data_IF_244532858383
#
_entry.id   IF_244532858383
#
_cell.length_a   1.000
_cell.length_b   1.000
_cell.length_c   1.000
_cell.angle_alpha   90.00
_cell.angle_beta   90.00
_cell.angle_gamma   90.00
#
_symmetry.space_group_name_H-M   'P 1'
#
loop_
_entity.id
_entity.type
_entity.pdbx_description
1 polymer ?
#
# COMPACT_ATOMS: atom_id res chain seq x y z
N UNK A 1 11.42 -21.03 21.50
CA UNK A 1 11.32 -19.84 20.32
C UNK A 1 10.12 -19.03 20.52
N UNK A 2 9.01 -19.62 20.57
CA UNK A 2 7.55 -18.58 20.41
C UNK A 2 7.91 -17.71 21.85
N UNK A 3 8.17 -18.00 22.83
CA UNK A 3 8.58 -16.88 23.84
C UNK A 3 8.87 -15.53 23.67
N UNK A 4 9.94 -16.24 22.88
CA UNK A 4 11.08 -14.71 22.12
C UNK A 4 10.53 -13.97 21.33
N UNK A 5 10.28 -14.06 20.29
CA UNK A 5 9.55 -13.98 19.27
C UNK A 5 8.40 -12.95 19.73
N UNK A 6 7.28 -13.34 20.50
CA UNK A 6 6.36 -12.68 21.83
C UNK A 6 6.97 -11.52 21.95
N UNK A 7 7.87 -11.61 22.79
CA UNK A 7 8.73 -10.23 23.29
C UNK A 7 9.38 -9.30 21.88
N UNK A 8 9.97 -10.14 21.47
CA UNK A 8 10.48 -9.00 20.20
C UNK A 8 9.04 -8.22 19.43
N UNK A 9 8.03 -8.92 19.33
CA UNK A 9 7.21 -8.42 18.51
C UNK A 9 6.07 -7.31 19.26
N UNK A 10 6.73 -7.50 20.68
CA UNK A 10 5.84 -6.52 22.17
C UNK A 10 6.88 -5.63 22.04
N UNK A 11 8.29 -5.88 21.79
CA UNK A 11 8.99 -4.89 22.06
C UNK A 11 9.02 -3.60 20.77
N UNK A 12 8.42 -4.18 19.36
CA UNK A 12 8.72 -3.61 18.27
C UNK A 12 7.51 -3.12 18.01
N UNK A 13 6.34 -3.22 18.50
CA UNK A 13 4.85 -2.75 18.68
C UNK A 13 4.95 -1.29 19.63
N UNK A 14 5.61 -1.71 20.55
CA UNK A 14 6.25 -0.47 21.58
C UNK A 14 6.98 0.57 21.15
N UNK A 15 7.83 0.06 20.50
CA UNK A 15 9.04 1.22 19.82
C UNK A 15 7.77 1.86 18.75
N UNK A 16 7.59 1.21 17.68
CA UNK A 16 5.95 1.65 16.93
C UNK A 16 5.41 3.10 17.90
N UNK A 17 4.43 2.51 18.55
CA UNK A 17 3.90 3.24 19.74
C UNK A 17 4.40 4.45 20.35
N UNK A 18 5.93 4.17 20.91
CA UNK A 18 6.53 5.16 21.61
C UNK A 18 7.01 6.73 20.29
N UNK A 19 7.13 6.02 18.89
CA UNK A 19 7.91 6.94 17.94
C UNK A 19 5.97 7.85 17.34
N UNK A 20 5.39 7.10 17.72
CA UNK A 20 3.90 7.24 16.99
C UNK A 20 3.69 8.78 18.28
N UNK A 21 3.79 8.57 19.53
CA UNK A 21 3.50 9.48 20.52
C UNK A 21 4.56 10.66 20.46
N UNK A 22 5.94 10.38 19.85
CA UNK A 22 6.93 11.56 19.51
C UNK A 22 7.03 12.56 18.78
N UNK A 23 5.67 11.74 17.66
CA UNK A 23 5.25 12.72 16.54
C UNK A 23 4.30 13.83 16.59
N UNK A 24 3.78 14.02 17.99
CA UNK A 24 2.81 15.41 18.14
C UNK A 24 3.71 16.62 18.68
N UNK A 25 5.07 16.72 18.56
CA UNK A 25 5.48 18.01 18.38
C UNK A 25 6.13 18.84 17.78
N UNK A 26 5.15 19.97 17.62
CA UNK A 26 5.32 20.87 16.73
C UNK A 26 6.96 21.49 16.09
N UNK A 27 7.61 20.95 15.18
CA UNK A 27 9.34 21.57 15.05
C UNK A 27 9.02 22.57 14.27
N UNK A 28 9.74 23.65 14.67
CA UNK A 28 9.65 25.17 13.40
C UNK A 28 10.03 24.73 12.33
N UNK A 29 9.65 25.91 11.49
CA UNK A 29 10.18 25.70 10.27
C UNK A 29 11.54 26.24 9.92
N UNK A 30 12.25 25.49 9.32
CA UNK A 30 14.00 25.70 8.92
C UNK A 30 13.84 26.21 7.63
N UNK A 31 14.23 26.94 7.77
CA UNK A 31 14.48 28.24 5.97
C UNK A 31 15.72 27.59 5.15
N UNK A 32 15.66 26.57 4.09
CA UNK A 32 17.09 26.46 3.27
C UNK A 32 16.45 24.99 3.22
N UNK A 33 16.38 24.37 1.80
CA UNK A 33 16.05 23.10 1.41
C UNK A 33 14.46 22.94 2.23
N UNK A 34 13.89 23.45 2.60
CA UNK A 34 12.66 23.39 3.82
C UNK A 34 11.42 22.56 3.01
N UNK A 35 11.22 21.47 2.82
CA UNK A 35 10.06 21.16 2.15
C UNK A 35 8.99 21.64 3.06
N UNK A 36 8.28 22.29 2.38
CA UNK A 36 7.25 22.99 2.87
C UNK A 36 6.12 21.82 3.25
N UNK A 37 6.13 21.64 4.70
CA UNK A 37 4.93 21.35 5.66
C UNK A 37 3.55 21.62 5.20
N UNK A 38 2.83 21.55 4.74
CA UNK A 38 1.09 21.82 4.18
C UNK A 38 0.56 22.32 5.89
N UNK A 39 -0.13 23.61 5.82
CA UNK A 39 0.00 23.82 7.13
C UNK A 39 -2.00 24.30 7.21
N UNK A 40 -2.34 23.94 6.25
CA UNK A 40 -3.61 24.95 5.94
C UNK A 40 -4.58 23.32 5.72
N UNK A 41 -5.86 23.03 6.10
CA UNK A 41 -6.58 22.13 5.23
C UNK A 41 -7.08 23.11 4.16
N UNK A 42 -7.81 22.16 2.81
CA UNK A 42 -8.46 23.09 1.58
C UNK A 42 -9.65 23.70 1.97
N UNK A 43 -10.37 22.90 2.72
CA UNK A 43 -11.58 23.10 3.34
C UNK A 43 -11.44 24.61 3.80
N UNK A 44 -10.73 25.35 4.42
CA UNK A 44 -10.42 26.67 4.89
C UNK A 44 -9.99 27.75 4.28
N UNK A 45 -9.96 27.53 2.56
CA UNK A 45 -9.18 28.46 2.24
C UNK A 45 -10.04 28.28 0.53
N UNK A 46 -10.52 27.48 0.25
CA UNK A 46 -11.29 26.78 -1.23
C UNK A 46 -12.59 27.78 -0.68
N UNK A 47 -13.32 28.58 -1.73
CA UNK A 47 -14.62 29.20 -1.76
C UNK A 47 -15.25 28.08 -2.12
N UNK A 48 -16.66 28.10 -1.88
CA UNK A 48 -17.69 27.12 -1.82
C UNK A 48 -17.94 26.00 -3.08
N UNK A 49 -17.20 26.71 -4.14
CA UNK A 49 -17.61 26.00 -5.23
C UNK A 49 -16.42 25.11 -5.47
N UNK A 50 -14.95 24.99 -5.06
CA UNK A 50 -13.78 24.56 -5.12
C UNK A 50 -14.44 23.52 -3.41
N UNK A 51 -14.68 23.46 -2.45
CA UNK A 51 -14.68 22.95 -1.46
C UNK A 51 -15.82 21.86 -1.66
N UNK A 52 -16.96 22.02 -2.63
CA UNK A 52 -17.54 20.68 -3.03
C UNK A 52 -16.61 19.39 -3.00
N UNK A 53 -15.42 19.63 -4.04
CA UNK A 53 -14.69 18.26 -4.20
C UNK A 53 -14.19 17.58 -3.09
N UNK A 54 -13.99 18.93 -1.85
CA UNK A 54 -13.43 18.07 -0.65
C UNK A 54 -14.01 17.45 0.72
N UNK A 55 -15.55 18.14 0.06
CA UNK A 55 -17.10 18.19 0.96
C UNK A 55 -16.73 16.57 0.92
N UNK A 56 -16.86 15.83 -0.21
CA UNK A 56 -17.31 14.57 -0.34
C UNK A 56 -16.26 13.78 0.31
N UNK A 57 -15.45 14.05 0.59
CA UNK A 57 -14.61 12.65 1.06
C UNK A 57 -14.77 12.89 2.73
N UNK A 58 -15.35 12.17 3.47
CA UNK A 58 -15.27 12.28 5.15
C UNK A 58 -13.96 11.78 5.48
N UNK A 59 -13.31 12.71 6.84
CA UNK A 59 -12.17 12.66 6.94
C UNK A 59 -12.26 13.23 8.58
N UNK A 60 -13.38 12.91 9.22
CA UNK A 60 -13.57 12.81 10.80
C UNK A 60 -12.08 13.22 11.81
N UNK A 61 -11.03 12.03 11.00
CA UNK A 61 -9.93 12.10 11.95
C UNK A 61 -8.59 12.96 10.88
N UNK A 62 -8.68 13.82 10.36
CA UNK A 62 -7.80 15.04 9.47
C UNK A 62 -6.76 14.90 10.84
N UNK A 63 -6.29 15.21 12.12
CA UNK A 63 -5.59 15.76 12.36
C UNK A 63 -4.52 14.50 12.59
N UNK A 64 -4.99 13.37 12.82
CA UNK A 64 -4.15 12.05 13.36
C UNK A 64 -3.91 11.55 11.82
N UNK A 65 -4.82 11.85 10.64
CA UNK A 65 -4.32 11.81 9.54
C UNK A 65 -2.92 12.41 8.66
N UNK A 66 -3.41 13.32 9.19
CA UNK A 66 -2.04 14.42 8.86
C UNK A 66 -0.49 13.80 9.33
N UNK A 67 -0.73 13.76 10.76
CA UNK A 67 -0.01 13.36 11.48
C UNK A 67 0.71 12.00 11.30
N UNK A 68 0.12 11.23 10.69
CA UNK A 68 0.39 9.95 9.94
C UNK A 68 0.98 9.95 8.36
N UNK A 69 0.63 11.15 7.94
CA UNK A 69 1.17 11.33 6.87
C UNK A 69 2.35 11.43 7.04
N UNK A 70 2.75 12.87 7.96
CA UNK A 70 4.02 13.44 7.87
C UNK A 70 5.07 12.06 8.77
N UNK A 71 4.59 11.26 9.22
CA UNK A 71 5.29 10.03 9.80
C UNK A 71 5.88 9.24 8.66
N UNK A 72 5.00 9.16 7.80
CA UNK A 72 5.06 8.21 6.58
C UNK A 72 6.00 9.08 5.58
N UNK A 73 6.15 10.35 5.33
CA UNK A 73 7.19 10.88 4.50
C UNK A 73 8.52 11.17 5.60
N UNK A 74 8.56 11.18 7.14
CA UNK A 74 9.73 11.03 7.63
C UNK A 74 10.56 9.28 7.31
N UNK A 75 9.43 8.67 7.53
CA UNK A 75 9.87 7.11 7.56
C UNK A 75 10.20 6.75 6.23
N UNK A 76 9.71 6.88 4.97
CA UNK A 76 10.02 7.28 3.75
C UNK A 76 11.34 7.74 3.84
N UNK A 77 11.60 8.84 3.92
CA UNK A 77 12.85 9.66 3.77
C UNK A 77 14.48 9.25 4.49
N UNK A 78 13.84 8.76 5.32
CA UNK A 78 15.19 7.92 6.25
C UNK A 78 15.13 6.38 6.36
N UNK A 79 14.38 5.95 6.39
CA UNK A 79 14.06 4.70 6.58
C UNK A 79 13.91 3.78 4.78
N UNK A 80 12.90 3.91 4.10
CA UNK A 80 12.77 3.38 2.94
C UNK A 80 13.29 3.72 1.60
N UNK A 81 13.72 5.46 1.81
CA UNK A 81 14.45 5.21 0.40
C UNK A 81 15.88 4.98 0.64
N UNK A 82 16.61 5.26 1.77
CA UNK A 82 17.70 4.73 1.90
C UNK A 82 18.02 3.08 1.65
N UNK A 83 17.24 2.59 2.11
CA UNK A 83 16.81 1.07 1.98
C UNK A 83 17.19 0.69 0.30
N UNK A 84 15.90 0.81 0.06
CA UNK A 84 15.73 1.04 -1.70
C UNK A 84 16.47 1.57 -2.67
N UNK A 85 17.57 2.92 -2.24
CA UNK A 85 18.76 3.36 -2.59
C UNK A 85 19.74 2.31 -3.25
N UNK A 86 20.26 1.84 -1.63
CA UNK A 86 21.09 0.62 -1.89
C UNK A 86 20.33 -1.05 -2.70
N UNK A 87 19.60 -1.04 -2.16
CA UNK A 87 18.74 -2.28 -2.95
C UNK A 87 19.14 -2.35 -4.18
N UNK A 88 18.57 -0.89 -5.16
CA UNK A 88 18.95 -0.51 -6.33
C UNK A 88 19.91 -0.47 -6.97
N UNK A 89 21.29 -0.08 -5.75
CA UNK A 89 23.15 0.39 -5.86
C UNK A 89 23.18 -1.26 -6.21
N UNK A 90 22.78 -2.60 -6.04
CA UNK A 90 23.46 -3.95 -5.41
C UNK A 90 22.96 -5.21 -6.30
N UNK A 91 21.24 -4.49 -6.81
CA UNK A 91 20.62 -5.11 -7.53
C UNK A 91 20.34 -5.32 -9.07
N UNK A 92 21.30 -5.92 -10.02
CA UNK A 92 20.75 -5.83 -11.30
C UNK A 92 19.53 -5.57 -11.66
N UNK A 93 19.28 -4.69 -13.09
CA UNK A 93 17.43 -4.27 -13.44
C UNK A 93 16.97 -5.86 -13.73
N UNK A 94 17.43 -7.08 -14.43
CA UNK A 94 17.19 -8.16 -14.88
C UNK A 94 16.29 -8.77 -13.62
N UNK A 95 17.54 -8.50 -12.34
CA UNK A 95 17.05 -9.27 -11.09
C UNK A 95 15.55 -8.40 -10.36
N UNK A 96 16.01 -6.85 -10.31
CA UNK A 96 14.65 -6.13 -9.71
C UNK A 96 13.78 -6.57 -10.53
N UNK A 97 13.29 -6.02 -11.74
CA UNK A 97 12.36 -6.76 -12.72
C UNK A 97 11.46 -8.28 -12.37
N UNK A 98 12.89 -8.97 -12.02
CA UNK A 98 12.36 -10.58 -11.92
C UNK A 98 11.87 -10.76 -10.23
N UNK A 99 12.56 -10.26 -9.31
CA UNK A 99 11.55 -10.01 -8.23
C UNK A 99 10.36 -9.40 -8.29
N UNK A 100 10.21 -8.08 -8.97
CA UNK A 100 8.71 -7.71 -9.39
C UNK A 100 7.81 -8.56 -9.46
N UNK A 101 8.45 -8.91 -10.35
CA UNK A 101 7.43 -10.18 -11.04
C UNK A 101 7.00 -10.90 -10.06
N UNK A 102 7.64 -11.86 -9.84
CA UNK A 102 7.72 -12.98 -8.35
C UNK A 102 6.62 -12.52 -7.20
N UNK A 103 6.82 -10.93 -6.91
CA UNK A 103 5.80 -10.13 -6.44
C UNK A 103 4.41 -10.40 -6.79
N UNK A 104 4.27 -9.66 -8.45
CA UNK A 104 3.19 -9.33 -9.04
C UNK A 104 2.01 -10.79 -9.23
N UNK A 105 3.16 -12.01 -9.04
CA UNK A 105 2.71 -13.69 -8.87
C UNK A 105 1.95 -14.02 -8.01
N UNK A 106 2.55 -13.38 -6.94
CA UNK A 106 1.78 -13.66 -5.54
C UNK A 106 0.97 -13.03 -5.19
N UNK A 107 1.06 -11.67 -5.63
CA UNK A 107 -0.56 -10.77 -5.64
C UNK A 107 -1.53 -11.53 -7.15
N UNK A 108 -1.28 -12.05 -7.74
CA UNK A 108 -2.42 -12.77 -8.87
C UNK A 108 -3.46 -13.89 -7.82
N UNK A 109 -2.69 -14.41 -6.46
CA UNK A 109 -2.88 -15.25 -5.69
C UNK A 109 -4.72 -14.59 -4.94
N UNK A 110 -4.22 -13.47 -4.49
CA UNK A 110 -5.38 -12.67 -3.82
C UNK A 110 -5.95 -12.18 -4.92
N UNK A 111 -5.98 -11.99 -5.92
CA UNK A 111 -6.49 -11.21 -7.43
C UNK A 111 -7.63 -12.28 -7.45
N UNK A 112 -7.32 -13.33 -7.39
CA UNK A 112 -8.21 -14.85 -7.56
C UNK A 112 -9.25 -15.15 -7.24
N UNK A 113 -8.95 -15.09 -5.65
CA UNK A 113 -9.95 -15.20 -4.61
C UNK A 113 -11.24 -14.10 -4.69
N UNK A 114 -10.31 -12.23 -5.17
CA UNK A 114 -11.64 -11.63 -5.18
C UNK A 114 -12.30 -11.43 -5.90
N UNK A 115 -11.33 -11.94 -7.45
CA UNK A 115 -12.46 -12.14 -8.56
C UNK A 115 -13.46 -13.41 -8.58
N UNK A 116 -12.95 -14.57 -7.51
CA UNK A 116 -14.41 -15.15 -7.26
C UNK A 116 -15.35 -14.74 -6.85
N UNK A 117 -14.86 -14.16 -5.83
CA UNK A 117 -15.80 -13.53 -4.58
C UNK A 117 -16.44 -12.44 -5.39
N UNK A 118 -16.07 -11.50 -5.88
CA UNK A 118 -16.75 -10.20 -7.05
C UNK A 118 -17.74 -11.30 -8.24
N UNK A 119 -17.72 -12.11 -8.48
CA UNK A 119 -18.30 -13.13 -9.26
C UNK A 119 -17.92 -12.62 -10.68
N UNK A 120 -16.47 -12.65 -11.03
CA UNK A 120 -16.18 -12.07 -12.34
C UNK A 120 -15.29 -13.10 -12.87
N UNK A 121 -15.80 -13.63 -14.05
CA UNK A 121 -15.39 -15.01 -14.17
C UNK A 121 -14.08 -14.70 -15.15
N UNK A 122 -13.97 -13.50 -16.17
CA UNK A 122 -13.05 -12.98 -16.71
C UNK A 122 -12.09 -13.19 -16.34
N UNK A 123 -12.21 -11.98 -15.20
CA UNK A 123 -11.27 -11.56 -14.08
C UNK A 123 -10.58 -13.01 -13.33
N UNK A 124 -11.39 -13.97 -12.82
CA UNK A 124 -11.20 -15.40 -12.53
C UNK A 124 -9.96 -16.53 -13.42
N UNK A 125 -10.83 -16.03 -15.00
CA UNK A 125 -9.99 -17.70 -15.62
C UNK A 125 -8.95 -16.78 -15.97
N UNK A 126 -8.65 -15.34 -16.07
CA UNK A 126 -7.42 -14.14 -16.68
C UNK A 126 -6.53 -14.94 -15.74
N UNK A 127 -7.02 -14.21 -14.60
CA UNK A 127 -5.96 -14.34 -13.47
C UNK A 127 -5.00 -15.98 -13.16
N UNK A 128 -6.33 -16.93 -13.04
CA UNK A 128 -5.98 -18.22 -13.18
C UNK A 128 -4.97 -18.52 -13.95
N UNK A 129 -5.22 -17.97 -15.70
CA UNK A 129 -4.37 -18.33 -16.37
C UNK A 129 -2.78 -17.90 -16.51
N UNK A 130 -2.80 -16.39 -16.28
CA UNK A 130 -1.35 -15.97 -15.79
C UNK A 130 -0.78 -16.75 -15.21
N UNK A 131 -1.07 -17.03 -13.47
CA UNK A 131 -0.71 -17.36 -12.55
C UNK A 131 0.16 -18.95 -12.80
N UNK A 132 -0.68 -19.53 -13.46
CA UNK A 132 -0.06 -20.73 -14.14
C UNK A 132 1.08 -20.91 -14.84
N UNK A 133 0.57 -20.09 -16.18
CA UNK A 133 1.79 -19.62 -16.71
C UNK A 133 3.00 -19.06 -16.25
N UNK A 134 3.15 -17.97 -15.60
CA UNK A 134 3.91 -16.99 -15.18
C UNK A 134 4.95 -18.19 -14.06
N UNK A 135 4.39 -18.96 -13.42
CA UNK A 135 4.19 -19.95 -11.81
C UNK A 135 5.47 -21.05 -12.60
N UNK A 136 4.84 -21.72 -13.87
CA UNK A 136 5.35 -22.87 -14.76
C UNK A 136 6.78 -22.77 -15.63
N UNK A 137 5.87 -21.87 -16.28
CA UNK A 137 6.98 -21.18 -17.49
C UNK A 137 7.44 -19.90 -17.25
N UNK A 138 7.16 -19.14 -16.11
CA UNK A 138 8.10 -18.24 -15.98
C UNK A 138 8.55 -18.20 -14.56
N UNK A 139 9.46 -19.33 -14.31
CA UNK A 139 10.44 -19.62 -13.24
C UNK A 139 9.50 -19.38 -11.66
N UNK A 140 8.14 -19.74 -11.32
CA UNK A 140 7.89 -19.25 -10.39
C UNK A 140 6.93 -17.78 -10.63
N UNK A 141 6.97 -17.16 -11.58
CA UNK A 141 6.61 -15.69 -11.44
C UNK A 141 8.45 -14.74 -11.84
N UNK A 142 9.20 -15.05 -11.94
CA UNK A 142 10.18 -14.23 -12.10
C UNK A 142 10.23 -13.57 -13.51
N UNK A 143 9.56 -14.32 -14.45
CA UNK A 143 9.46 -14.19 -15.94
C UNK A 143 7.80 -14.12 -16.27
N UNK A 144 7.68 -12.62 -16.39
CA UNK A 144 6.35 -12.34 -16.75
C UNK A 144 5.37 -13.20 -18.05
N UNK A 145 5.63 -14.22 -18.44
CA UNK A 145 5.28 -14.95 -19.59
C UNK A 145 3.69 -14.72 -20.19
N UNK A 146 3.15 -14.61 -19.16
CA UNK A 146 1.38 -14.16 -18.92
C UNK A 146 1.46 -12.85 -20.22
N UNK A 147 1.92 -11.90 -19.90
CA UNK A 147 2.25 -10.75 -21.00
C UNK A 147 2.39 -10.46 -22.43
N UNK A 148 3.87 -11.51 -22.15
CA UNK A 148 3.70 -11.75 -23.19
C UNK A 148 2.68 -12.62 -24.41
N UNK A 149 1.68 -13.15 -23.91
CA UNK A 149 0.83 -14.11 -24.41
C UNK A 149 -0.48 -13.12 -24.33
N UNK A 150 -0.44 -11.84 -23.74
CA UNK A 150 -1.57 -10.70 -24.04
C UNK A 150 -2.58 -11.10 -23.31
N UNK A 151 -2.15 -11.95 -22.07
CA UNK A 151 -2.91 -12.29 -21.07
C UNK A 151 -3.40 -10.97 -20.13
N UNK A 152 -4.45 -10.29 -19.96
CA UNK A 152 -4.39 -8.93 -19.33
C UNK A 152 -3.91 -9.15 -17.13
N UNK A 153 -3.42 -8.04 -16.45
CA UNK A 153 -3.30 -8.32 -15.26
C UNK A 153 -4.49 -7.78 -14.92
N UNK A 154 -5.01 -8.09 -14.03
CA UNK A 154 -6.40 -7.50 -12.90
C UNK A 154 -5.64 -7.41 -11.81
N UNK A 155 -6.00 -6.54 -10.81
CA UNK A 155 -5.65 -6.14 -9.30
C UNK A 155 -6.95 -5.96 -8.43
N UNK A 156 -6.91 -7.22 -7.69
CA UNK A 156 -8.01 -7.37 -7.06
C UNK A 156 -8.20 -7.20 -5.48
N UNK A 157 -8.45 -6.51 -4.83
CA UNK A 157 -8.30 -7.02 -3.39
C UNK A 157 -9.82 -7.19 -2.58
N UNK A 158 -10.01 -7.14 -1.47
CA UNK A 158 -11.01 -7.98 -0.75
C UNK A 158 -11.92 -6.00 -0.21
N UNK A 159 -11.08 -4.85 -0.38
CA UNK A 159 -11.70 -3.59 -0.21
C UNK A 159 -12.29 -3.49 -1.68
N UNK A 160 -11.69 -4.10 -2.67
CA UNK A 160 -12.50 -3.76 -3.48
C UNK A 160 -13.91 -4.74 -3.55
N UNK A 161 -13.75 -5.88 -3.04
CA UNK A 161 -14.96 -6.83 -2.73
C UNK A 161 -15.82 -6.24 -2.32
N UNK A 162 -15.91 -5.56 -0.70
CA UNK A 162 -16.81 -5.20 0.23
C UNK A 162 -17.14 -3.95 -0.91
N UNK A 163 -16.83 -3.52 -1.86
CA UNK A 163 -17.21 -1.95 -2.22
C UNK A 163 -17.85 -2.52 -3.85
N UNK A 164 -18.26 -3.45 -4.41
CA UNK A 164 -18.91 -4.83 -4.92
C UNK A 164 -19.61 -4.72 -4.34
N UNK A 165 -20.00 -5.50 -3.07
CA UNK A 165 -21.08 -5.17 -2.36
C UNK A 165 -21.83 -4.77 -2.11
N UNK A 166 -21.11 -3.12 -2.30
CA UNK A 166 -21.92 -2.08 -1.74
C UNK A 166 -21.49 -1.26 -0.57
N UNK A 167 -20.96 -2.32 -0.04
CA UNK A 167 -19.93 -1.36 0.93
C UNK A 167 -19.28 -0.07 0.95
N UNK A 168 -19.80 1.06 1.86
CA UNK A 168 -19.23 2.27 1.17
C UNK A 168 -17.65 2.41 1.47
N UNK A 169 -17.27 3.50 1.43
CA UNK A 169 -15.36 3.77 1.78
C UNK A 169 -15.50 3.93 3.20
N UNK A 170 -16.17 4.69 3.80
CA UNK A 170 -16.22 4.74 5.25
C UNK A 170 -15.16 6.10 5.51
N UNK A 171 -14.79 6.67 6.38
CA UNK A 171 -13.71 7.66 6.82
C UNK A 171 -12.34 7.23 5.99
N UNK A 172 -11.81 8.41 5.26
CA UNK A 172 -10.89 8.13 5.28
C UNK A 172 -9.14 8.00 6.33
N UNK A 173 -8.65 7.30 5.99
CA UNK A 173 -7.61 6.83 7.29
C UNK A 173 -6.13 6.85 6.34
N UNK A 174 -5.19 7.14 6.91
CA UNK A 174 -3.60 7.52 6.73
C UNK A 174 -3.16 6.30 7.52
N UNK A 175 -2.98 5.13 6.62
CA UNK A 175 -2.34 4.07 7.69
C UNK A 175 -0.51 4.09 7.42
N UNK A 176 0.06 3.72 8.84
CA UNK A 176 1.45 3.92 9.12
C UNK A 176 2.29 3.12 8.10
N UNK A 177 3.21 3.96 7.21
CA UNK A 177 4.15 2.62 6.12
C UNK A 177 3.54 2.84 5.11
N UNK A 178 1.75 1.99 4.99
CA UNK A 178 1.09 1.80 3.85
C UNK A 178 0.59 2.85 3.31
N UNK A 179 0.31 4.14 4.13
CA UNK A 179 0.36 5.82 2.95
C UNK A 179 -1.69 5.52 3.18
N UNK A 180 -2.20 6.51 2.27
CA UNK A 180 -3.66 7.02 2.10
C UNK A 180 -3.84 5.38 1.95
N UNK A 181 -5.50 5.15 2.51
CA UNK A 181 -6.58 4.57 2.75
C UNK A 181 -8.06 4.81 3.16
N UNK A 182 -8.80 4.01 3.64
CA UNK A 182 -10.02 4.55 4.24
C UNK A 182 -10.08 2.92 5.12
N UNK A 183 -12.00 2.92 5.75
CA UNK A 183 -11.77 1.79 7.02
C UNK A 183 -12.20 1.02 6.29
N UNK A 184 -13.10 0.73 4.89
CA UNK A 184 -13.50 -0.34 4.18
C UNK A 184 -12.15 -0.82 3.96
N UNK A 185 -11.23 -0.10 2.98
CA UNK A 185 -10.04 -0.72 2.72
C UNK A 185 -9.09 -0.87 3.14
N UNK A 186 -8.75 -0.26 4.50
CA UNK A 186 -8.23 -0.93 5.86
C UNK A 186 -8.54 -2.73 6.53
N UNK A 187 -10.25 -2.76 6.05
CA UNK A 187 -10.59 -4.02 6.51
C UNK A 187 -9.63 -4.76 5.72
N UNK A 188 -10.59 -4.88 4.23
CA UNK A 188 -10.09 -5.49 3.39
C UNK A 188 -8.26 -5.73 3.22
N UNK A 189 -7.53 -4.98 3.44
CA UNK A 189 -5.55 -5.07 3.87
C UNK A 189 -5.60 -6.24 4.67
N UNK A 190 -6.56 -6.09 6.08
CA UNK A 190 -6.07 -6.83 6.84
C UNK A 190 -7.08 -7.91 6.56
N UNK A 191 -7.86 -8.68 5.85
CA UNK A 191 -8.37 -9.62 5.44
C UNK A 191 -7.58 -10.44 4.13
N UNK A 192 -6.98 -9.46 3.41
CA UNK A 192 -6.09 -10.36 2.17
C UNK A 192 -4.55 -10.58 3.13
N UNK A 193 -4.12 -10.04 4.06
CA UNK A 193 -3.30 -9.89 4.84
C UNK A 193 -3.46 -11.29 5.40
N UNK A 194 -4.32 -11.45 6.56
CA UNK A 194 -4.81 -12.43 6.68
C UNK A 194 -4.76 -14.24 6.04
N UNK A 195 -5.38 -13.75 4.85
CA UNK A 195 -5.71 -14.78 3.57
C UNK A 195 -4.72 -15.52 3.34
N UNK A 196 -3.26 -14.50 3.29
CA UNK A 196 -2.38 -14.98 2.61
C UNK A 196 -1.16 -15.53 3.34
N UNK A 197 -1.76 -15.00 4.82
CA UNK A 197 -0.85 -15.85 6.00
C UNK A 197 -0.92 -17.12 6.09
N UNK A 198 -2.66 -17.60 6.33
CA UNK A 198 -3.40 -19.08 6.13
C UNK A 198 -2.00 -20.00 5.03
N UNK A 199 -2.48 -19.18 4.03
CA UNK A 199 -1.82 -19.92 2.54
C UNK A 199 -0.32 -19.86 3.18
N UNK A 200 0.19 -18.88 3.23
CA UNK A 200 2.23 -19.66 3.85
C UNK A 200 2.04 -20.50 5.03
N UNK A 201 1.09 -20.80 6.19
CA UNK A 201 0.99 -21.52 7.06
C UNK A 201 0.71 -22.74 6.89
N UNK A 202 -0.23 -23.01 5.18
CA UNK A 202 -0.06 -24.46 4.93
C UNK A 202 1.03 -24.86 4.04
N UNK A 203 1.63 -23.89 3.45
CA UNK A 203 3.15 -24.18 2.68
C UNK A 203 4.03 -24.96 3.74
N UNK A 204 3.80 -24.88 5.33
CA UNK A 204 5.03 -24.95 5.59
C UNK A 204 6.02 -23.94 6.53
N UNK A 205 5.71 -22.73 5.85
CA UNK A 205 6.85 -21.64 5.74
C UNK A 205 7.07 -21.44 7.43
N UNK A 206 8.58 -20.92 7.68
CA UNK A 206 8.84 -20.68 8.88
C UNK A 206 8.44 -19.09 8.67
N UNK A 207 8.38 -18.75 10.58
CA UNK A 207 7.91 -17.29 10.64
C UNK A 207 9.13 -16.69 10.04
N UNK A 208 10.62 -16.55 10.36
CA UNK A 208 11.01 -15.87 9.41
C UNK A 208 11.56 -15.67 7.43
N UNK A 209 10.92 -16.73 7.14
CA UNK A 209 10.72 -16.89 5.81
C UNK A 209 9.53 -15.89 5.45
N UNK A 210 8.38 -15.75 5.79
CA UNK A 210 7.28 -14.75 6.23
C UNK A 210 7.82 -13.40 6.16
N UNK A 211 8.39 -13.30 7.28
CA UNK A 211 9.07 -12.26 7.31
C UNK A 211 9.98 -11.35 6.05
N UNK A 212 10.75 -12.27 5.92
CA UNK A 212 11.66 -12.17 4.71
C UNK A 212 10.75 -11.58 3.54
N UNK A 213 9.97 -12.37 3.37
CA UNK A 213 9.15 -12.32 2.02
C UNK A 213 8.53 -10.94 1.82
N UNK A 214 7.83 -10.48 3.53
CA UNK A 214 6.91 -9.56 3.85
C UNK A 214 7.90 -7.56 3.56
N UNK A 215 9.43 -7.83 4.17
CA UNK A 215 10.26 -6.59 4.19
C UNK A 215 10.28 -6.80 2.83
N UNK A 216 10.46 -8.04 1.83
CA UNK A 216 11.25 -8.01 0.78
C UNK A 216 10.35 -7.14 -0.44
N UNK A 217 9.21 -7.59 -0.21
CA UNK A 217 7.84 -7.03 -1.07
C UNK A 217 7.70 -5.85 -0.60
N UNK A 218 7.70 -5.09 0.54
CA UNK A 218 7.48 -3.43 0.92
C UNK A 218 8.63 -2.85 0.25
N UNK A 219 9.99 -3.36 0.26
CA UNK A 219 11.06 -2.77 -0.60
C UNK A 219 10.68 -2.58 -2.13
N UNK A 220 10.24 -3.76 -2.73
CA UNK A 220 10.34 -3.97 -4.02
C UNK A 220 8.79 -3.04 -4.68
N UNK A 221 7.91 -2.78 -3.46
CA UNK A 221 6.79 -1.95 -3.99
C UNK A 221 7.57 -0.44 -3.69
N UNK A 222 8.04 -0.35 -2.76
CA UNK A 222 8.35 1.01 -2.77
C UNK A 222 9.31 1.22 -4.04
N UNK A 223 10.27 0.41 -4.10
CA UNK A 223 11.30 0.64 -5.27
C UNK A 223 10.25 0.88 -6.41
N UNK A 224 9.19 0.54 -7.20
CA UNK A 224 8.44 0.51 -8.46
C UNK A 224 7.37 1.76 -8.10
N UNK A 225 7.31 2.54 -7.01
CA UNK A 225 6.21 3.43 -6.49
C UNK A 225 7.11 4.85 -6.77
N UNK A 226 6.95 5.31 -7.99
CA UNK A 226 7.02 6.99 -8.68
C UNK A 226 7.06 7.80 -7.16
N UNK A 227 5.95 7.51 -6.82
CA UNK A 227 5.09 8.91 -5.74
C UNK A 227 6.48 9.28 -4.51
N UNK A 228 6.25 10.62 -4.63
CA UNK A 228 7.23 11.14 -3.21
C UNK A 228 6.32 12.12 -1.99
N UNK A 229 6.68 12.01 -1.21
CA UNK A 229 5.93 13.01 -0.51
C UNK A 229 6.52 14.45 -0.08
N UNK A 230 5.43 15.28 -0.43
CA UNK A 230 6.10 16.92 -0.59
C UNK A 230 6.80 17.24 -1.88
N UNK A 231 6.86 16.38 -3.44
CA UNK A 231 7.44 16.66 -3.82
C UNK A 231 7.16 17.70 -4.89
N UNK A 232 5.50 17.73 -4.75
CA UNK A 232 4.80 18.95 -5.62
C UNK A 232 5.37 20.34 -5.09
N UNK A 233 5.54 20.25 -3.49
CA UNK A 233 5.69 21.92 -2.77
C UNK A 233 3.94 22.15 -2.69
N UNK A 234 3.44 21.57 -2.66
CA UNK A 234 1.69 22.20 -3.02
C UNK A 234 1.47 22.16 -1.21
N UNK A 235 1.16 23.11 -1.11
CA UNK A 235 0.22 23.01 0.67
C UNK A 235 -1.27 22.33 0.68
N UNK A 236 -1.42 22.06 -0.24
CA UNK A 236 -2.31 21.14 -0.46
C UNK A 236 -2.82 19.61 -0.75
N UNK A 237 -0.89 19.10 -0.55
CA UNK A 237 -0.69 17.86 -0.93
C UNK A 237 -1.83 16.63 -0.48
N UNK A 238 -1.64 16.95 0.93
CA UNK A 238 -2.64 16.09 1.72
C UNK A 238 -3.68 15.65 0.95
N UNK A 239 -4.63 16.75 0.47
CA UNK A 239 -6.10 17.10 -0.07
C UNK A 239 -6.05 16.58 -1.11
N UNK A 240 -5.13 16.56 -2.32
CA UNK A 240 -4.87 15.92 -3.40
C UNK A 240 -4.38 14.59 -3.25
N UNK A 241 -3.80 13.82 -2.23
CA UNK A 241 -3.69 12.77 -2.27
C UNK A 241 -5.01 11.93 -1.68
N UNK A 242 -5.86 12.55 -0.79
CA UNK A 242 -7.32 11.86 -0.53
C UNK A 242 -8.05 11.85 -1.23
N UNK A 243 -7.91 12.66 -2.34
CA UNK A 243 -9.25 12.90 -3.23
C UNK A 243 -8.71 11.70 -4.61
N UNK A 244 -7.36 12.20 -5.09
CA UNK A 244 -6.72 10.82 -6.04
C UNK A 244 -7.09 9.40 -5.33
N UNK A 245 -6.83 9.15 -3.90
CA UNK A 245 -7.06 7.69 -3.87
C UNK A 245 -8.36 7.43 -3.81
N UNK A 246 -9.53 8.24 -3.48
CA UNK A 246 -10.83 7.81 -3.52
C UNK A 246 -11.10 7.88 -4.72
N UNK A 247 -10.74 8.70 -5.92
CA UNK A 247 -11.41 8.80 -6.77
C UNK A 247 -11.20 7.29 -7.79
N UNK A 248 -9.77 7.00 -7.26
CA UNK A 248 -9.27 6.08 -7.64
C UNK A 248 -9.85 4.47 -7.06
N UNK A 249 -9.71 4.30 -6.30
CA UNK A 249 -10.66 3.30 -6.08
C UNK A 249 -12.06 3.37 -5.68
N UNK A 250 -12.69 4.09 -6.51
CA UNK A 250 -14.31 4.37 -6.90
C UNK A 250 -14.04 3.70 -8.09
N UNK A 251 -13.31 4.22 -9.12
CA UNK A 251 -13.22 3.90 -10.41
C UNK A 251 -12.62 1.98 -10.47
N UNK A 252 -11.65 1.74 -9.39
CA UNK A 252 -11.25 0.26 -9.13
C UNK A 252 -12.56 -0.62 -8.81
N UNK A 253 -13.11 -0.22 -8.21
CA UNK A 253 -14.53 -1.05 -7.73
C UNK A 253 -15.65 -0.74 -8.97
N UNK A 254 -15.67 0.02 -10.00
CA UNK A 254 -16.84 0.25 -11.39
C UNK A 254 -16.08 -0.60 -12.78
N UNK A 255 -15.00 -1.05 -12.60
CA UNK A 255 -14.15 -1.98 -13.54
C UNK A 255 -15.45 -3.47 -13.65
#
# INVERSE_FOLDING_TARGET
MKTAYKQLLRHLLLLVAVLALGACSTAPVQQGDAVIEPSFSADRVLDDDLAYLSDEISDPWEGFNRSMYRFNYRFDKYVFLPVVNGYKAITPDFLEQGIHNFFLNIEDITTFINSILQLSPTKTVQTTGRFLVNTTVGLLGFIDVASRLDIPKHDEDFGQTLGYWGVGNGPFLVLPVLGPSNVRDGVGLGVDWYTLNEIRDELDMKDSEKWALTIMKGIDTRANVAFRYYETGSPFEYDWVKLLYTTKRKMDIEK
#
